data_IF_203137354460
#
_entry.id   IF_203137354460
#
_cell.length_a   1.000
_cell.length_b   1.000
_cell.length_c   1.000
_cell.angle_alpha   90.00
_cell.angle_beta   90.00
_cell.angle_gamma   90.00
#
_symmetry.space_group_name_H-M   'P 1'
#
loop_
_entity.id
_entity.type
_entity.pdbx_description
1 polymer ?
#
# COMPACT_ATOMS: atom_id res chain seq x y z
N UNK A 1 -13.45 19.37 -7.00
CA UNK A 1 -13.63 17.60 -7.87
C UNK A 1 -15.38 17.21 -7.92
N UNK A 2 -15.35 17.00 -9.06
CA UNK A 2 -16.99 17.06 -9.66
C UNK A 2 -17.59 15.66 -9.24
N UNK A 3 -18.94 15.03 -8.53
CA UNK A 3 -19.02 14.05 -8.16
C UNK A 3 -18.88 12.84 -9.22
N UNK A 4 -19.46 13.61 -10.63
CA UNK A 4 -19.79 12.60 -11.95
C UNK A 4 -18.30 12.13 -12.39
N UNK A 5 -16.97 12.77 -11.77
CA UNK A 5 -15.89 12.07 -12.27
C UNK A 5 -15.81 10.53 -11.22
N UNK A 6 -16.20 10.50 -10.17
CA UNK A 6 -15.92 9.84 -9.48
C UNK A 6 -16.94 8.29 -9.72
N UNK A 7 -18.13 8.72 -10.08
CA UNK A 7 -19.18 7.94 -10.37
C UNK A 7 -18.84 7.15 -11.69
N UNK A 8 -18.31 7.66 -12.77
CA UNK A 8 -17.80 7.11 -14.24
C UNK A 8 -16.70 6.07 -13.54
N UNK A 9 -15.74 6.85 -12.98
CA UNK A 9 -14.57 6.08 -12.21
C UNK A 9 -14.97 4.52 -11.67
N UNK A 10 -15.63 4.83 -11.21
CA UNK A 10 -16.86 3.47 -9.84
C UNK A 10 -16.76 2.64 -10.84
N UNK A 11 -17.48 3.08 -11.91
CA UNK A 11 -18.21 2.33 -13.50
C UNK A 11 -16.74 1.42 -13.70
N UNK A 12 -15.80 2.18 -14.10
CA UNK A 12 -14.92 1.18 -15.01
C UNK A 12 -14.34 0.45 -14.31
N UNK A 13 -13.81 1.00 -12.78
CA UNK A 13 -13.60 0.00 -11.92
C UNK A 13 -14.55 -1.56 -12.13
N UNK A 14 -15.21 -1.30 -11.59
CA UNK A 14 -16.41 -2.81 -11.89
C UNK A 14 -16.58 -2.97 -12.29
N UNK A 15 -15.79 -2.81 -14.11
CA UNK A 15 -16.15 -3.75 -15.45
C UNK A 15 -14.41 -4.07 -15.49
N UNK A 16 -13.72 -3.99 -15.27
CA UNK A 16 -12.20 -4.84 -15.40
C UNK A 16 -12.13 -5.56 -14.36
N UNK A 17 -12.21 -7.02 -14.22
CA UNK A 17 -11.80 -8.03 -13.67
C UNK A 17 -10.74 -8.11 -13.09
N UNK A 18 -9.49 -7.69 -13.37
CA UNK A 18 -8.64 -6.92 -13.03
C UNK A 18 -8.08 -6.01 -11.84
N UNK A 19 -8.90 -4.99 -12.20
CA UNK A 19 -8.87 -4.33 -11.27
C UNK A 19 -9.73 -4.89 -9.83
N UNK A 20 -11.17 -5.49 -9.97
CA UNK A 20 -11.69 -5.74 -8.59
C UNK A 20 -10.86 -6.82 -8.37
N UNK A 21 -10.21 -7.78 -9.19
CA UNK A 21 -9.49 -8.88 -8.19
C UNK A 21 -8.72 -8.10 -7.61
N UNK A 22 -7.77 -6.59 -7.77
CA UNK A 22 -6.74 -6.16 -6.93
C UNK A 22 -7.59 -5.69 -5.63
N UNK A 23 -8.67 -5.39 -5.98
CA UNK A 23 -9.66 -4.07 -4.69
C UNK A 23 -10.01 -5.18 -3.55
N UNK A 24 -10.26 -6.91 -4.45
CA UNK A 24 -10.67 -7.41 -3.44
C UNK A 24 -9.69 -8.77 -3.08
N UNK A 25 -8.43 -8.44 -3.42
CA UNK A 25 -7.34 -9.67 -2.56
C UNK A 25 -6.98 -9.06 -1.29
N UNK A 26 -7.32 -7.84 -1.03
CA UNK A 26 -6.73 -8.01 0.40
C UNK A 26 -7.72 -8.25 1.66
N UNK A 27 -9.49 -8.24 1.45
CA UNK A 27 -10.03 -8.74 2.07
C UNK A 27 -10.27 -9.85 2.08
N UNK A 28 -9.78 -11.05 0.59
CA UNK A 28 -9.45 -12.14 0.79
C UNK A 28 -8.60 -12.61 1.87
N UNK A 29 -7.04 -12.41 1.55
CA UNK A 29 -6.51 -12.15 2.41
C UNK A 29 -6.32 -11.94 3.88
N UNK A 30 -7.09 -10.76 4.24
CA UNK A 30 -7.74 -10.73 5.45
C UNK A 30 -8.40 -11.71 6.44
N UNK A 31 -9.39 -12.50 5.06
CA UNK A 31 -10.67 -13.52 5.69
C UNK A 31 -9.25 -14.42 5.70
N UNK A 32 -8.66 -14.73 4.96
CA UNK A 32 -7.83 -16.23 5.34
C UNK A 32 -7.21 -16.39 6.28
N UNK A 33 -6.87 -15.51 6.66
CA UNK A 33 -5.58 -14.82 7.87
C UNK A 33 -6.06 -14.79 9.23
N UNK A 34 -7.62 -14.23 9.00
CA UNK A 34 -8.65 -14.48 10.34
C UNK A 34 -9.20 -15.73 10.25
N UNK A 35 -9.36 -16.41 9.34
CA UNK A 35 -9.78 -17.93 9.80
C UNK A 35 -8.65 -18.93 10.05
N UNK A 36 -7.91 -18.61 9.43
CA UNK A 36 -6.21 -19.24 10.44
C UNK A 36 -6.01 -19.07 11.77
N UNK A 37 -6.45 -17.46 12.31
CA UNK A 37 -5.89 -16.74 13.30
C UNK A 37 -7.25 -17.60 14.56
N UNK A 38 -8.50 -18.24 14.10
CA UNK A 38 -9.26 -18.71 15.11
C UNK A 38 -9.45 -20.03 15.08
N UNK A 39 -9.04 -20.88 14.05
CA UNK A 39 -8.65 -22.21 13.35
C UNK A 39 -7.94 -22.70 13.63
N UNK A 40 -7.09 -22.40 13.04
CA UNK A 40 -5.25 -22.74 12.58
C UNK A 40 -4.33 -22.39 13.95
N UNK A 41 -4.53 -21.67 14.28
CA UNK A 41 -3.18 -20.65 15.78
C UNK A 41 -3.64 -21.90 16.76
N UNK A 42 -5.05 -21.97 17.35
CA UNK A 42 -5.05 -22.64 18.35
C UNK A 42 -4.76 -24.28 17.86
N UNK A 43 -4.72 -24.89 16.83
CA UNK A 43 -4.35 -26.35 16.40
C UNK A 43 -3.11 -26.27 16.37
N UNK A 44 -2.03 -25.64 15.64
CA UNK A 44 -0.56 -25.50 15.60
C UNK A 44 -0.48 -25.68 16.75
N UNK A 45 -0.69 -24.52 17.92
CA UNK A 45 -0.11 -24.88 19.26
C UNK A 45 -0.05 -26.40 19.96
N UNK A 46 -1.72 -27.04 19.72
CA UNK A 46 -1.96 -28.13 20.12
C UNK A 46 -1.09 -29.14 19.94
N UNK A 47 -0.86 -29.28 18.40
CA UNK A 47 -0.63 -30.26 17.47
C UNK A 47 1.32 -30.31 17.15
N UNK A 48 1.88 -29.07 17.52
CA UNK A 48 3.13 -29.08 17.34
C UNK A 48 3.70 -28.56 18.46
N UNK A 49 3.21 -27.93 19.46
CA UNK A 49 3.81 -26.94 20.51
C UNK A 49 3.93 -25.24 20.24
N UNK A 50 4.23 -25.41 18.65
CA UNK A 50 4.98 -24.20 18.74
C UNK A 50 3.36 -22.84 18.73
N UNK A 51 4.23 -21.69 19.25
CA UNK A 51 3.55 -20.31 19.47
C UNK A 51 4.17 -19.50 18.88
N UNK A 52 3.10 -18.94 17.79
CA UNK A 52 2.87 -17.84 16.92
C UNK A 52 2.55 -16.38 17.46
N UNK A 53 2.46 -16.61 19.03
CA UNK A 53 2.12 -14.99 19.49
C UNK A 53 3.36 -13.94 18.73
N UNK A 54 4.43 -14.81 18.61
CA UNK A 54 5.74 -13.41 18.90
C UNK A 54 5.72 -12.89 17.42
N UNK A 55 5.07 -13.72 16.51
CA UNK A 55 5.08 -12.90 15.13
C UNK A 55 3.47 -12.74 14.93
N UNK A 56 2.71 -12.40 15.60
CA UNK A 56 0.85 -12.36 14.99
C UNK A 56 1.58 -10.36 14.32
N UNK A 57 1.94 -9.63 15.12
CA UNK A 57 2.18 -8.33 14.94
C UNK A 57 2.77 -8.08 13.21
N UNK A 58 3.88 -9.06 13.02
CA UNK A 58 4.18 -8.67 11.68
C UNK A 58 2.98 -9.46 10.55
N UNK A 59 2.41 -10.77 10.87
CA UNK A 59 1.32 -11.05 9.96
C UNK A 59 0.33 -9.98 9.76
N UNK A 60 0.12 -9.12 10.81
CA UNK A 60 -0.93 -8.31 10.85
C UNK A 60 -0.37 -7.04 9.90
N UNK A 61 0.74 -6.86 10.08
CA UNK A 61 1.13 -5.75 9.54
C UNK A 61 1.66 -6.41 8.26
N UNK A 62 2.02 -7.32 7.29
CA UNK A 62 2.07 -7.55 5.96
C UNK A 62 0.97 -7.79 5.76
N UNK A 63 -0.57 -7.78 6.31
CA UNK A 63 -1.73 -7.56 5.53
C UNK A 63 -2.20 -6.78 5.50
N UNK A 64 -1.79 -5.36 6.12
CA UNK A 64 -1.84 -4.26 6.31
C UNK A 64 -1.30 -3.49 5.25
N UNK A 65 -0.32 -3.80 4.85
CA UNK A 65 0.67 -3.61 3.80
C UNK A 65 0.03 -3.53 2.26
N UNK A 66 -0.46 -4.70 2.38
CA UNK A 66 -1.33 -5.65 0.80
C UNK A 66 -2.27 -4.85 0.33
N UNK A 67 -2.99 -3.81 1.44
CA UNK A 67 -4.18 -2.61 0.97
C UNK A 67 -3.29 -1.77 0.27
N UNK A 68 -1.99 -0.88 0.84
CA UNK A 68 -1.83 0.56 -0.45
C UNK A 68 -1.02 -0.41 -1.64
N UNK A 69 -0.22 -1.40 -1.45
CA UNK A 69 0.02 -2.02 -2.61
C UNK A 69 -1.04 -2.22 -3.69
N UNK A 70 -1.74 -2.85 -3.52
CA UNK A 70 -3.14 -2.98 -4.17
C UNK A 70 -3.79 -1.94 -4.77
N UNK A 71 -4.09 -1.25 -3.87
CA UNK A 71 -4.56 0.22 -4.22
C UNK A 71 -3.79 1.35 -5.08
N UNK A 72 -2.71 0.98 -4.52
CA UNK A 72 -1.39 2.09 -5.85
C UNK A 72 -1.80 0.89 -7.20
N UNK A 73 -1.51 -0.12 -7.48
CA UNK A 73 -1.60 -0.71 -8.64
C UNK A 73 -2.50 -0.47 -9.49
N UNK A 74 -3.77 -0.83 -8.80
CA UNK A 74 -5.66 -0.50 -9.13
C UNK A 74 -5.43 1.66 -10.10
N UNK A 75 -5.05 2.20 -9.12
CA UNK A 75 -4.49 3.55 -9.33
C UNK A 75 -3.78 3.62 -10.64
N UNK A 76 -3.08 2.88 -10.65
CA UNK A 76 -1.83 2.73 -11.34
C UNK A 76 -2.22 2.29 -12.96
N UNK A 77 -2.87 1.58 -13.15
CA UNK A 77 -3.42 0.79 -14.09
C UNK A 77 -4.63 1.83 -14.38
N UNK A 78 -5.62 2.02 -14.26
CA UNK A 78 -6.35 3.44 -14.45
C UNK A 78 -5.55 4.28 -14.94
N UNK A 79 -4.45 4.94 -14.39
CA UNK A 79 -3.51 6.03 -15.10
C UNK A 79 -3.44 5.47 -16.78
N UNK A 80 -2.60 4.41 -16.78
CA UNK A 80 -1.77 3.37 -17.69
C UNK A 80 -2.81 3.25 -18.98
N UNK A 81 -4.47 3.12 -18.53
CA UNK A 81 -5.10 3.28 -19.58
C UNK A 81 -6.00 4.31 -20.08
N UNK A 82 -5.80 5.56 -19.26
CA UNK A 82 -6.22 6.89 -19.75
C UNK A 82 -4.75 7.35 -20.70
N UNK A 83 -3.63 6.58 -20.28
CA UNK A 83 -2.58 6.35 -21.24
C UNK A 83 -3.14 6.38 -23.09
N UNK A 84 -3.10 5.13 -22.80
CA UNK A 84 -3.46 4.47 -23.98
C UNK A 84 -4.42 4.68 -25.09
N UNK A 85 -5.53 5.74 -24.36
CA UNK A 85 -6.99 6.80 -24.51
C UNK A 85 -6.62 7.69 -25.38
N UNK A 86 -5.23 7.66 -24.75
CA UNK A 86 -4.75 9.37 -25.61
C UNK A 86 -5.25 10.64 -24.51
N UNK A 87 -5.53 9.93 -23.17
CA UNK A 87 -6.42 11.43 -22.53
C UNK A 87 -5.47 12.28 -22.44
N UNK A 88 -3.99 12.06 -22.32
CA UNK A 88 -2.71 12.87 -22.32
C UNK A 88 -2.62 14.16 -23.19
N UNK A 89 -3.07 13.99 -24.27
CA UNK A 89 -3.57 14.98 -25.56
C UNK A 89 -4.72 15.96 -25.25
N UNK A 90 -5.32 15.32 -24.57
CA UNK A 90 -6.95 16.36 -23.68
C UNK A 90 -5.96 17.05 -22.47
N UNK A 91 -5.07 16.57 -21.91
CA UNK A 91 -4.43 16.98 -20.92
C UNK A 91 -3.95 18.59 -20.72
N UNK A 92 -3.55 18.62 -22.40
CA UNK A 92 -2.81 19.73 -22.95
C UNK A 92 -3.48 20.79 -22.83
N UNK A 93 -4.65 20.92 -23.17
CA UNK A 93 -5.58 22.23 -23.42
C UNK A 93 -6.13 21.93 -22.52
N UNK A 94 -6.18 21.55 -21.26
CA UNK A 94 -6.79 22.04 -19.87
C UNK A 94 -6.35 22.54 -19.23
N UNK A 95 -6.96 23.99 -18.10
CA UNK A 95 -6.71 24.79 -17.42
C UNK A 95 -5.56 23.76 -15.95
N UNK A 96 -6.04 22.88 -15.42
CA UNK A 96 -5.24 22.07 -14.93
C UNK A 96 -3.98 21.59 -15.36
N UNK A 97 -3.64 21.15 -16.25
CA UNK A 97 -2.60 20.47 -17.29
C UNK A 97 -2.22 19.24 -16.49
N UNK A 98 -1.19 18.43 -16.88
CA UNK A 98 -0.94 17.11 -15.98
C UNK A 98 -0.86 17.10 -14.67
N UNK A 99 -0.19 18.12 -13.80
CA UNK A 99 0.29 18.59 -12.37
C UNK A 99 -1.82 18.58 -11.88
N UNK A 100 -1.96 19.05 -12.41
CA UNK A 100 -4.02 18.82 -11.91
C UNK A 100 -4.44 17.46 -12.02
N UNK A 101 -4.16 16.79 -13.14
CA UNK A 101 -4.59 15.66 -13.52
C UNK A 101 -3.96 14.15 -12.31
N UNK A 102 -2.79 14.22 -12.16
CA UNK A 102 -1.94 13.66 -11.37
C UNK A 102 -2.41 13.82 -10.02
N UNK A 103 -2.81 14.98 -9.31
CA UNK A 103 -3.32 15.52 -7.96
C UNK A 103 -4.69 15.21 -7.95
N UNK A 104 -5.42 15.43 -8.68
CA UNK A 104 -6.58 14.37 -8.82
C UNK A 104 -6.93 12.80 -8.35
N UNK A 105 -5.64 12.34 -9.35
CA UNK A 105 -5.53 10.61 -9.21
C UNK A 105 -4.96 9.98 -8.18
N UNK A 106 -4.00 11.13 -7.42
CA UNK A 106 -3.62 10.35 -6.15
C UNK A 106 -4.54 10.85 -4.92
N UNK A 107 -5.68 11.08 -5.08
CA UNK A 107 -6.60 11.54 -3.85
C UNK A 107 -7.05 10.08 -3.73
N UNK A 108 -7.24 9.17 -4.34
CA UNK A 108 -8.04 7.82 -4.99
C UNK A 108 -7.00 6.89 -4.23
N UNK A 109 -5.94 6.56 -4.07
CA UNK A 109 -5.30 5.24 -3.68
C UNK A 109 -4.59 6.30 -2.17
N UNK A 110 -4.54 7.61 -1.73
CA UNK A 110 -4.49 7.62 -0.58
C UNK A 110 -5.41 6.95 0.40
N UNK A 111 -6.64 7.94 0.08
CA UNK A 111 -7.86 7.69 0.79
C UNK A 111 -8.14 5.98 1.32
N UNK A 112 -8.53 5.52 0.21
CA UNK A 112 -8.58 4.19 0.05
C UNK A 112 -7.57 3.66 0.84
N UNK A 113 -6.47 3.50 0.78
CA UNK A 113 -4.95 3.22 1.64
C UNK A 113 -5.31 3.07 3.32
N UNK A 114 -5.61 4.22 3.04
CA UNK A 114 -6.06 4.66 4.47
C UNK A 114 -7.35 3.35 5.06
N UNK A 115 -8.23 4.05 4.26
CA UNK A 115 -9.36 3.03 4.52
C UNK A 115 -9.15 1.63 4.58
N UNK A 116 -8.48 1.31 3.88
CA UNK A 116 -9.02 -0.16 3.72
C UNK A 116 -7.53 -0.91 5.01
N UNK A 117 -6.55 -0.41 5.37
CA UNK A 117 -6.11 -0.30 6.59
C UNK A 117 -6.39 -0.30 7.73
N UNK A 118 -7.16 0.82 7.88
CA UNK A 118 -8.02 0.52 9.14
C UNK A 118 -8.45 -0.53 9.61
N UNK A 119 -9.86 -0.79 8.26
CA UNK A 119 -10.34 -1.77 8.34
C UNK A 119 -9.74 -3.05 8.76
N UNK A 120 -8.63 -3.53 7.89
CA UNK A 120 -8.00 -4.33 8.06
C UNK A 120 -7.05 -4.50 9.30
N UNK A 121 -6.73 -3.78 10.04
CA UNK A 121 -6.60 -3.71 10.92
C UNK A 121 -7.87 -4.30 12.37
N UNK A 122 -8.82 -3.39 12.43
CA UNK A 122 -9.83 -3.96 12.99
C UNK A 122 -10.58 -5.31 12.82
N UNK A 123 -10.63 -5.91 11.69
CA UNK A 123 -10.72 -7.09 11.32
C UNK A 123 -10.26 -8.22 11.58
N UNK A 124 -9.17 -8.00 11.41
CA UNK A 124 -7.97 -9.33 12.23
C UNK A 124 -8.00 -8.71 13.46
N UNK A 125 -7.00 -7.74 13.81
CA UNK A 125 -7.12 -7.55 15.63
C UNK A 125 -6.32 -8.68 16.51
N UNK A 126 -5.20 -8.95 15.42
CA UNK A 126 -4.09 -9.98 16.55
C UNK A 126 -3.34 -9.19 17.15
N UNK A 127 -2.91 -8.10 17.20
CA UNK A 127 -2.35 -7.06 17.99
C UNK A 127 -2.64 -5.77 18.18
N UNK A 128 -2.51 -5.32 19.78
CA UNK A 128 -3.07 -4.16 20.45
C UNK A 128 -2.30 -2.67 19.86
N UNK A 129 -2.50 -2.36 18.65
CA UNK A 129 -1.46 -0.75 18.54
C UNK A 129 -1.72 0.36 19.26
N UNK A 130 -1.05 1.21 19.72
CA UNK A 130 -1.20 2.66 20.57
C UNK A 130 -2.13 3.27 19.16
N UNK A 131 -3.14 4.24 19.94
CA UNK A 131 -3.94 4.94 19.00
C UNK A 131 -3.02 5.96 17.94
N UNK A 132 -2.13 6.67 18.53
CA UNK A 132 -1.29 7.60 18.37
C UNK A 132 -0.19 6.94 16.73
N UNK A 133 0.01 5.62 17.15
CA UNK A 133 1.32 5.04 16.18
C UNK A 133 0.04 4.23 14.75
N UNK A 134 -1.14 3.78 15.48
CA UNK A 134 -2.08 3.65 14.10
C UNK A 134 -2.40 5.04 13.25
N UNK A 135 -2.70 6.17 14.01
CA UNK A 135 -2.78 7.73 13.19
C UNK A 135 -1.71 7.46 12.14
N UNK A 136 -0.22 6.96 12.60
CA UNK A 136 1.31 7.42 11.65
C UNK A 136 0.64 6.44 10.46
N UNK A 137 0.45 5.22 10.61
CA UNK A 137 0.10 4.11 10.29
C UNK A 137 -0.51 4.39 9.06
N UNK A 138 -1.59 5.15 9.36
CA UNK A 138 -2.72 4.82 8.32
C UNK A 138 -1.89 6.25 7.50
N UNK A 139 -1.46 7.46 7.90
CA UNK A 139 -1.40 8.50 7.29
C UNK A 139 0.13 7.88 6.03
N UNK A 140 0.99 6.97 6.94
CA UNK A 140 2.21 5.88 5.72
C UNK A 140 1.53 5.34 5.21
N UNK A 141 0.50 4.63 5.23
CA UNK A 141 -0.26 3.39 4.11
C UNK A 141 -0.86 4.35 2.89
N UNK A 142 -1.43 5.43 3.25
CA UNK A 142 -1.76 6.29 2.12
C UNK A 142 -0.95 6.70 1.30
N UNK A 143 0.51 7.48 2.06
CA UNK A 143 1.85 7.70 1.34
C UNK A 143 2.04 6.87 0.21
N UNK A 144 2.32 5.31 1.05
CA UNK A 144 2.60 4.15 0.42
C UNK A 144 1.99 4.02 -0.92
N UNK A 145 0.46 4.24 -0.87
CA UNK A 145 -0.28 3.77 -1.95
C UNK A 145 -0.36 5.03 -3.35
N UNK A 146 0.42 6.20 -2.83
CA UNK A 146 0.45 7.28 -3.65
C UNK A 146 1.94 6.71 -4.24
N UNK A 147 2.39 6.61 -3.58
CA UNK A 147 4.26 6.06 -4.57
C UNK A 147 4.28 4.84 -5.27
N UNK A 148 3.70 4.08 -4.57
CA UNK A 148 3.31 2.70 -5.76
C UNK A 148 2.28 3.25 -6.55
N UNK A 149 1.55 3.92 -6.74
CA UNK A 149 0.70 4.22 -7.68
C UNK A 149 1.07 5.25 -9.12
N UNK A 150 2.18 6.10 -8.28
CA UNK A 150 3.32 6.71 -9.42
C UNK A 150 4.18 5.90 -10.10
N UNK A 151 5.05 5.06 -9.25
CA UNK A 151 6.38 4.55 -9.41
C UNK A 151 5.83 3.56 -10.65
N UNK A 152 4.58 2.52 -10.39
CA UNK A 152 4.12 2.14 -11.32
C UNK A 152 3.40 2.93 -12.68
N UNK A 153 3.10 3.80 -12.72
CA UNK A 153 2.21 4.51 -13.37
C UNK A 153 3.47 5.12 -14.43
N UNK A 154 4.48 5.46 -13.73
CA UNK A 154 5.50 5.99 -14.54
C UNK A 154 6.88 5.00 -15.48
N UNK A 155 6.78 4.02 -14.73
CA UNK A 155 7.97 3.30 -15.35
C UNK A 155 7.30 1.96 -16.07
N UNK A 156 6.06 1.61 -15.77
CA UNK A 156 5.33 0.71 -16.65
C UNK A 156 4.62 0.92 -18.29
N UNK A 157 5.34 0.98 -19.71
CA UNK A 157 4.86 1.13 -20.56
C UNK A 157 3.29 0.48 -20.97
N UNK A 158 2.88 -0.18 -20.47
CA UNK A 158 1.43 -0.87 -20.44
C UNK A 158 1.21 -2.01 -19.32
N UNK A 159 0.04 -2.32 -19.08
CA UNK A 159 -0.58 -3.08 -18.32
C UNK A 159 0.16 -4.19 -17.63
N UNK A 160 0.57 -5.13 -18.48
CA UNK A 160 0.83 -6.34 -18.02
C UNK A 160 2.69 -6.13 -18.16
N UNK A 161 3.49 -4.45 -18.09
CA UNK A 161 4.46 -4.84 -17.36
C UNK A 161 4.47 -3.88 -16.17
N UNK A 162 2.87 -3.28 -15.92
CA UNK A 162 2.81 -2.58 -14.43
C UNK A 162 2.44 -3.81 -13.99
N UNK A 163 1.53 -5.09 -14.60
CA UNK A 163 1.24 -6.29 -13.16
C UNK A 163 3.02 -6.78 -13.03
N UNK A 164 3.88 -6.75 -13.55
CA UNK A 164 5.00 -7.23 -13.11
C UNK A 164 6.04 -6.25 -12.21
N UNK A 165 5.78 -5.19 -12.47
CA UNK A 165 6.21 -3.88 -11.77
C UNK A 165 5.89 -4.27 -10.13
N UNK A 166 4.42 -4.26 -10.15
CA UNK A 166 3.24 -4.80 -8.92
C UNK A 166 4.36 -5.62 -8.12
N UNK A 167 4.06 -6.85 -9.10
CA UNK A 167 4.47 -8.12 -8.01
C UNK A 167 5.95 -7.58 -7.63
N UNK A 168 6.85 -7.28 -7.85
CA UNK A 168 8.09 -6.78 -7.56
C UNK A 168 7.80 -5.75 -6.45
N UNK A 169 7.66 -4.83 -6.58
CA UNK A 169 7.25 -3.56 -5.26
C UNK A 169 6.24 -4.40 -4.10
N UNK A 170 5.74 -5.41 -4.61
CA UNK A 170 4.76 -6.23 -3.33
C UNK A 170 5.55 -7.05 -2.57
N UNK A 171 6.98 -7.49 -3.63
CA UNK A 171 7.90 -8.77 -3.03
C UNK A 171 8.68 -8.22 -1.81
N UNK A 172 9.04 -6.74 -2.20
CA UNK A 172 9.41 -5.90 -1.21
C UNK A 172 8.49 -6.04 0.35
N UNK A 173 7.89 -5.94 0.16
CA UNK A 173 6.79 -5.95 1.84
C UNK A 173 7.49 -6.98 2.34
N UNK A 174 8.04 -8.13 2.13
CA UNK A 174 9.23 -8.52 2.85
C UNK A 174 10.34 -8.06 3.95
N UNK A 175 10.43 -6.78 3.22
CA UNK A 175 11.71 -6.23 4.17
C UNK A 175 10.90 -5.76 5.40
N UNK A 176 9.21 -5.45 5.46
CA UNK A 176 8.44 -5.59 6.74
C UNK A 176 9.06 -6.36 7.75
N UNK A 177 9.58 -7.39 7.98
CA UNK A 177 10.19 -8.44 8.62
C UNK A 177 11.60 -8.39 9.04
N UNK A 178 12.27 -7.26 7.89
CA UNK A 178 13.72 -7.28 8.40
C UNK A 178 14.20 -7.98 9.99
N UNK A 179 13.43 -7.14 11.00
CA UNK A 179 14.14 -7.35 12.36
C UNK A 179 13.92 -8.72 13.07
N UNK A 180 13.26 -9.48 12.36
CA UNK A 180 13.05 -10.89 12.65
C UNK A 180 14.50 -11.77 12.26
N UNK A 181 15.16 -11.03 11.46
CA UNK A 181 16.53 -11.88 11.87
C UNK A 181 17.54 -11.46 12.85
N UNK A 182 17.37 -10.56 13.48
CA UNK A 182 18.20 -9.86 14.64
C UNK A 182 19.15 -9.47 14.18
N UNK A 183 19.78 -9.46 13.16
CA UNK A 183 21.09 -8.70 12.62
C UNK A 183 20.71 -6.88 12.45
N UNK A 184 21.79 -6.56 12.75
CA UNK A 184 21.32 -5.10 13.08
C UNK A 184 21.58 -4.19 11.65
N UNK A 185 22.50 -4.81 10.76
CA UNK A 185 23.14 -3.66 9.67
C UNK A 185 21.59 -4.44 8.45
N UNK A 186 20.67 -5.50 8.83
CA UNK A 186 19.70 -5.67 8.03
C UNK A 186 18.94 -4.83 8.16
N UNK A 187 18.11 -4.71 9.27
CA UNK A 187 17.27 -3.67 10.05
C UNK A 187 17.11 -1.94 9.17
N UNK A 188 18.49 -1.81 9.34
CA UNK A 188 19.38 -0.58 8.90
C UNK A 188 18.70 -1.03 6.84
N UNK A 189 19.26 -1.17 6.49
CA UNK A 189 18.80 -1.44 5.21
C UNK A 189 17.71 -1.77 4.89
N UNK A 190 16.75 -2.58 5.44
CA UNK A 190 15.16 -2.44 5.38
C UNK A 190 14.79 -1.28 6.02
N UNK A 191 14.89 -0.21 6.61
CA UNK A 191 14.79 0.81 7.07
C UNK A 191 14.85 1.93 5.98
N UNK A 192 15.72 1.78 4.64
CA UNK A 192 15.76 2.84 3.77
C UNK A 192 14.47 2.71 2.89
N UNK A 193 13.72 1.14 3.02
CA UNK A 193 12.31 1.01 2.39
C UNK A 193 11.10 1.81 3.29
N UNK A 194 9.95 1.92 2.49
CA UNK A 194 8.88 2.39 3.06
C UNK A 194 7.90 1.14 4.02
N UNK A 195 7.81 0.46 3.64
CA UNK A 195 7.57 -0.70 4.02
C UNK A 195 7.47 -1.66 5.27
N UNK A 196 9.04 -1.30 5.99
CA UNK A 196 9.81 -1.75 6.89
C UNK A 196 8.43 -0.93 7.83
N UNK A 197 8.85 0.30 7.98
CA UNK A 197 8.17 1.21 9.00
C UNK A 197 6.98 0.94 9.85
N UNK A 198 5.93 0.46 8.39
CA UNK A 198 4.47 -0.18 8.95
C UNK A 198 4.33 -0.98 9.95
N UNK A 199 5.30 -2.28 9.65
CA UNK A 199 5.15 -3.37 11.32
C UNK A 199 6.30 -2.39 12.67
N UNK A 200 7.16 -1.54 11.83
CA UNK A 200 8.09 -1.00 13.68
C UNK A 200 6.94 -0.26 14.07
N UNK A 201 5.87 0.75 13.43
CA UNK A 201 5.32 1.19 14.18
C UNK A 201 3.74 0.56 14.82
N UNK A 202 3.82 -0.69 14.64
CA UNK A 202 2.65 -1.25 14.87
C UNK A 202 3.33 -2.38 16.25
N UNK A 203 4.61 -2.46 16.15
CA UNK A 203 4.95 -3.26 17.03
C UNK A 203 5.75 -2.61 18.43
N UNK A 204 6.31 -1.94 17.64
CA UNK A 204 7.07 -0.77 18.52
C UNK A 204 6.36 0.43 19.90
N UNK A 205 6.00 0.25 20.77
CA UNK A 205 5.91 1.99 21.66
C UNK A 205 5.78 3.31 20.56
N UNK A 206 4.96 4.36 21.06
CA UNK A 206 5.08 5.54 20.45
C UNK A 206 6.38 6.18 20.55
N UNK A 207 7.62 6.09 19.97
CA UNK A 207 8.90 6.42 20.39
C UNK A 207 8.87 8.01 19.25
N UNK A 208 8.92 9.16 19.32
CA UNK A 208 9.19 10.52 18.86
C UNK A 208 10.08 10.13 17.13
N UNK A 209 11.19 9.34 17.35
CA UNK A 209 11.94 8.90 16.93
C UNK A 209 11.69 8.14 15.52
N UNK A 210 10.79 7.20 16.01
CA UNK A 210 10.33 6.16 14.72
C UNK A 210 9.20 6.73 14.20
N UNK A 211 8.53 7.44 14.58
CA UNK A 211 7.29 8.46 14.14
C UNK A 211 8.15 9.29 13.11
N UNK A 212 8.85 10.39 13.12
CA UNK A 212 9.43 11.25 12.58
C UNK A 212 9.96 10.42 11.45
N UNK A 213 10.98 9.09 11.50
CA UNK A 213 11.87 8.88 10.44
C UNK A 213 10.90 8.03 9.44
N UNK A 214 9.87 7.54 10.10
CA UNK A 214 8.39 7.00 9.53
C UNK A 214 8.11 7.44 8.26
N UNK A 215 7.96 8.83 8.47
CA UNK A 215 7.13 10.05 8.09
C UNK A 215 8.13 10.30 7.06
N UNK A 216 9.39 10.88 7.07
CA UNK A 216 10.88 10.86 6.19
C UNK A 216 10.82 10.19 5.35
N UNK A 217 10.81 8.93 5.67
CA UNK A 217 10.83 7.80 4.59
C UNK A 217 10.29 7.74 3.35
N UNK A 218 8.61 7.58 4.32
CA UNK A 218 7.73 7.92 3.18
C UNK A 218 7.48 9.01 2.05
N UNK A 219 8.22 9.61 2.72
CA UNK A 219 7.90 11.67 2.20
C UNK A 219 8.88 11.19 1.10
N UNK A 220 10.35 10.92 1.30
CA UNK A 220 11.15 11.29 0.34
C UNK A 220 10.62 9.77 -0.82
N UNK A 221 10.28 8.81 -0.15
CA UNK A 221 9.65 8.17 -1.78
C UNK A 221 8.39 8.27 -2.21
N UNK A 222 7.31 9.16 -1.78
CA UNK A 222 7.01 10.45 -2.65
C UNK A 222 7.07 11.14 -3.74
N UNK A 223 8.18 11.88 -2.64
CA UNK A 223 9.09 12.92 -3.76
C UNK A 223 9.81 12.30 -4.77
N UNK A 224 10.70 10.71 -4.94
CA UNK A 224 11.13 10.30 -5.40
C UNK A 224 10.12 10.13 -6.93
N UNK A 225 8.85 9.27 -6.12
CA UNK A 225 7.82 8.38 -7.31
C UNK A 225 7.10 10.00 -8.05
N UNK A 226 7.08 11.14 -7.63
CA UNK A 226 6.95 12.57 -8.09
C UNK A 226 7.94 13.18 -9.10
N UNK A 227 8.78 12.77 -9.07
CA UNK A 227 10.06 13.28 -9.48
C UNK A 227 10.28 12.31 -10.98
N UNK A 228 10.03 11.20 -10.47
CA UNK A 228 9.60 10.46 -11.85
C UNK A 228 8.63 10.44 -12.34
N UNK A 229 8.04 10.64 -12.33
CA UNK A 229 6.27 11.31 -13.05
C UNK A 229 6.72 12.45 -13.96
N UNK A 230 7.46 13.48 -13.35
CA UNK A 230 7.69 14.82 -14.11
C UNK A 230 8.91 14.61 -15.18
N UNK A 231 9.46 13.60 -14.62
CA UNK A 231 10.66 13.31 -15.79
C UNK A 231 9.92 12.76 -17.30
N UNK A 232 8.71 12.01 -17.08
CA UNK A 232 8.12 11.44 -17.97
C UNK A 232 7.05 11.81 -18.96
N UNK A 233 7.42 13.37 -19.12
CA UNK A 233 6.40 14.03 -19.85
C UNK A 233 6.83 14.11 -21.00
#
# INVERSE_FOLDING_TARGET
MNGHALVSDCKKLLREPLMLLFMAVPFLAIAAVKALAVFGFPLLLRCTGFDITPYLGYIEGFMVLLSPGMLGAVTAFMMIDERDDGIYTLMSVTPLGFRGYIANRLIMPFVLSMAYTLVSHLLLNLVTVHPLSLTVVLAVSGMQGISTALILFTIADDKVKGLTLAKLLDSLMITSAGDLLGIPWVSVVCGALPFYWTTKLMLAPPAAGVIIVSLGVNAIWVLIALVLAEKRR
#
